data_IF_115703908227
#
_entry.id   IF_115703908227
#
_cell.length_a   1.000
_cell.length_b   1.000
_cell.length_c   1.000
_cell.angle_alpha   90.00
_cell.angle_beta   90.00
_cell.angle_gamma   90.00
#
_symmetry.space_group_name_H-M   'P 1'
#
loop_
_entity.id
_entity.type
_entity.pdbx_description
1 polymer ?
#
# COMPACT_ATOMS: atom_id res chain seq x y z
N UNK A 1 -18.33 -10.45 -17.80
CA UNK A 1 -18.71 -9.01 -17.03
C UNK A 1 -17.92 -9.28 -15.73
N UNK A 2 -16.70 -8.93 -15.67
CA UNK A 2 -16.09 -8.90 -14.21
C UNK A 2 -16.48 -7.79 -13.09
N UNK A 3 -17.16 -8.38 -12.33
CA UNK A 3 -17.48 -7.19 -10.90
C UNK A 3 -16.41 -6.60 -10.64
N UNK A 4 -16.37 -5.09 -10.26
CA UNK A 4 -15.42 -4.66 -9.73
C UNK A 4 -14.56 -5.07 -8.63
N UNK A 5 -13.39 -4.85 -7.89
CA UNK A 5 -12.55 -5.50 -7.02
C UNK A 5 -12.82 -3.94 -5.87
N UNK A 6 -12.55 -4.54 -4.63
CA UNK A 6 -12.78 -3.36 -3.91
C UNK A 6 -11.24 -3.20 -3.33
N UNK A 7 -10.75 -2.18 -3.32
CA UNK A 7 -9.15 -1.31 -2.99
C UNK A 7 -9.60 -1.54 -1.49
N UNK A 8 -8.30 -2.24 -1.01
CA UNK A 8 -8.40 -2.49 0.87
C UNK A 8 -7.75 -1.05 2.10
N UNK A 9 -7.25 0.11 0.56
CA UNK A 9 -6.56 1.14 0.97
C UNK A 9 -7.56 2.32 1.16
N UNK A 10 -8.31 2.05 0.22
CA UNK A 10 -9.71 3.41 -0.44
C UNK A 10 -10.46 3.30 -0.43
N UNK A 11 -11.38 1.77 -0.19
CA UNK A 11 -12.90 1.47 -0.15
C UNK A 11 -13.06 1.59 -1.74
N UNK A 12 -12.30 2.05 -2.84
CA UNK A 12 -13.06 1.94 -4.38
C UNK A 12 -12.84 0.95 -5.51
N UNK A 13 -14.02 0.98 -6.18
CA UNK A 13 -13.75 0.10 -6.95
C UNK A 13 -12.84 0.40 -7.87
N UNK A 14 -12.27 -1.16 -8.64
CA UNK A 14 -11.23 -1.12 -9.68
C UNK A 14 -11.46 -2.63 -10.57
N UNK A 15 -10.80 -2.23 -11.64
CA UNK A 15 -10.65 -3.58 -12.69
C UNK A 15 -9.50 -4.42 -12.36
N UNK A 16 -8.38 -3.72 -11.76
CA UNK A 16 -7.51 -4.48 -10.56
C UNK A 16 -6.43 -4.04 -9.44
N UNK A 17 -6.44 -5.11 -8.77
CA UNK A 17 -5.48 -5.23 -7.82
C UNK A 17 -4.33 -5.58 -7.81
N UNK A 18 -3.07 -4.75 -7.15
CA UNK A 18 -2.10 -5.51 -6.72
C UNK A 18 -1.75 -5.66 -5.38
N UNK A 19 -1.11 -6.71 -5.08
CA UNK A 19 -0.69 -7.24 -3.77
C UNK A 19 0.64 -6.33 -3.33
N UNK A 20 0.24 -6.03 -2.57
CA UNK A 20 1.31 -4.89 -1.46
C UNK A 20 1.24 -5.05 0.30
N UNK A 21 2.50 -4.88 0.76
CA UNK A 21 2.80 -4.47 2.30
C UNK A 21 2.70 -3.12 2.76
N UNK A 22 2.00 -2.94 3.01
CA UNK A 22 1.96 -1.20 3.65
C UNK A 22 2.96 -0.72 4.65
N UNK A 23 3.87 -0.12 3.59
CA UNK A 23 4.88 0.98 4.55
C UNK A 23 4.33 2.15 5.19
N UNK A 24 4.86 2.23 7.11
CA UNK A 24 4.78 3.43 7.32
C UNK A 24 6.34 4.08 7.48
N UNK A 25 6.30 4.99 7.14
CA UNK A 25 7.49 6.29 6.53
C UNK A 25 7.45 7.48 8.04
N UNK A 26 7.83 7.60 8.64
CA UNK A 26 8.22 8.49 10.03
C UNK A 26 9.45 9.50 9.26
N UNK A 27 9.49 10.63 8.92
CA UNK A 27 10.42 11.18 8.69
C UNK A 27 11.00 12.04 10.01
N UNK A 28 12.62 11.80 9.76
CA UNK A 28 13.34 13.07 10.63
C UNK A 28 12.70 14.02 11.19
N UNK A 29 12.69 14.54 12.36
CA UNK A 29 12.29 15.78 13.05
C UNK A 29 13.55 16.17 14.17
N UNK A 30 13.81 17.30 14.70
CA UNK A 30 14.52 17.99 15.54
C UNK A 30 14.47 16.66 16.36
N UNK A 31 13.92 16.08 17.45
CA UNK A 31 14.02 14.91 18.06
C UNK A 31 13.74 13.47 18.12
N UNK A 32 13.45 13.20 16.72
CA UNK A 32 13.24 11.87 16.27
C UNK A 32 14.11 11.69 15.12
N UNK A 33 14.74 10.24 14.96
CA UNK A 33 15.53 10.08 13.84
C UNK A 33 14.17 9.28 13.00
N UNK A 34 14.51 8.95 11.58
CA UNK A 34 13.84 9.24 10.50
C UNK A 34 13.68 7.03 10.63
N UNK A 35 12.65 6.71 10.57
CA UNK A 35 12.40 5.62 10.43
C UNK A 35 11.36 4.64 9.55
N UNK A 36 11.28 3.74 9.16
CA UNK A 36 10.40 3.18 8.00
C UNK A 36 10.06 1.94 9.62
N UNK A 37 8.38 1.10 8.63
CA UNK A 37 7.99 -0.21 9.08
C UNK A 37 6.96 -0.65 8.25
N UNK A 38 6.97 -1.68 7.19
CA UNK A 38 6.63 -2.94 6.89
C UNK A 38 5.99 -3.40 7.44
N UNK A 39 4.29 -3.18 7.04
CA UNK A 39 3.52 -4.80 7.99
C UNK A 39 3.54 -5.57 6.98
N UNK A 40 3.63 -7.04 7.94
CA UNK A 40 3.67 -8.07 7.00
C UNK A 40 2.77 -8.47 6.22
N UNK A 41 1.30 -7.96 6.51
CA UNK A 41 -0.10 -8.38 5.98
C UNK A 41 -0.45 -7.89 4.57
N UNK A 42 -0.77 -8.85 4.02
CA UNK A 42 -0.62 -8.57 2.11
C UNK A 42 -2.26 -7.84 2.25
N UNK A 43 -2.11 -6.81 1.19
CA UNK A 43 -3.07 -6.03 0.91
C UNK A 43 -3.55 -5.34 -0.26
N UNK A 44 -4.28 -5.56 -1.07
CA UNK A 44 -4.74 -5.29 -2.35
C UNK A 44 -5.36 -4.33 -3.07
N UNK A 45 -4.33 -3.36 -3.71
CA UNK A 45 -4.49 -1.99 -3.75
C UNK A 45 -4.55 -1.61 -5.47
N UNK A 46 -5.48 -0.53 -5.64
CA UNK A 46 -5.64 -0.18 -6.97
C UNK A 46 -4.41 0.64 -7.35
N UNK A 47 -4.22 0.85 -9.03
CA UNK A 47 -3.28 1.67 -9.33
C UNK A 47 -3.18 3.61 -8.54
N UNK A 48 -4.20 3.49 -8.33
CA UNK A 48 -3.85 5.36 -7.75
C UNK A 48 -3.51 4.77 -5.90
N UNK A 49 -3.74 4.32 -5.43
CA UNK A 49 -3.04 3.72 -3.99
C UNK A 49 -1.78 3.59 -3.97
N UNK A 50 -1.38 3.10 -5.16
CA UNK A 50 0.44 2.86 -5.48
C UNK A 50 1.25 3.94 -5.51
N UNK A 51 0.23 4.60 -6.21
CA UNK A 51 1.27 6.17 -6.54
C UNK A 51 0.97 6.76 -5.46
N UNK A 52 0.08 6.77 -3.82
CA UNK A 52 0.06 7.95 -3.14
C UNK A 52 0.71 7.58 -1.89
N UNK A 53 0.73 6.10 -1.91
CA UNK A 53 1.02 5.23 -0.29
C UNK A 53 2.35 4.49 -0.26
N UNK A 54 3.06 4.75 0.53
CA UNK A 54 4.52 4.10 0.45
C UNK A 54 3.89 2.16 0.90
N UNK A 55 4.36 1.40 0.14
CA UNK A 55 4.34 -0.06 -0.20
C UNK A 55 5.19 -0.49 -0.49
N UNK A 56 5.81 -1.52 -0.59
CA UNK A 56 6.40 -2.87 -0.87
C UNK A 56 5.79 -3.67 -1.99
N UNK A 57 5.63 -4.01 -3.03
CA UNK A 57 5.45 -5.14 -4.15
C UNK A 57 5.20 -6.33 -3.00
N UNK A 58 4.13 -7.06 -3.04
CA UNK A 58 4.24 -8.55 -2.44
C UNK A 58 4.32 -9.70 -3.56
N UNK A 59 4.72 -9.14 -5.13
CA UNK A 59 4.71 -9.51 -6.23
C UNK A 59 5.84 -11.20 -6.30
N UNK A 60 6.85 -10.67 -5.32
CA UNK A 60 7.96 -11.46 -5.03
C UNK A 60 8.89 -11.90 -4.09
N UNK A 61 8.92 -12.59 -3.81
CA UNK A 61 9.36 -13.25 -2.54
C UNK A 61 10.07 -14.77 -3.30
#
# INVERSE_FOLDING_TARGET
MTSPLTCESCGGDADQLHPVRRKYVTVASWDQEASERVVDEVERWCFACLTHYPHERADEA
#
